data_IF_746689890173
#
_entry.id   IF_746689890173
#
_cell.length_a   1.000
_cell.length_b   1.000
_cell.length_c   1.000
_cell.angle_alpha   90.00
_cell.angle_beta   90.00
_cell.angle_gamma   90.00
#
_symmetry.space_group_name_H-M   'P 1'
#
loop_
_entity.id
_entity.type
_entity.pdbx_description
1 polymer ?
#
# COMPACT_ATOMS: atom_id res chain seq x y z
N UNK A 1 7.49 -5.04 13.27
CA UNK A 1 5.98 -4.59 13.12
C UNK A 1 5.89 -2.93 14.50
N UNK A 2 6.10 -2.25 13.56
CA UNK A 2 7.05 -0.89 14.81
C UNK A 2 5.73 0.09 14.65
N UNK A 3 5.03 0.14 16.01
CA UNK A 3 3.91 1.07 16.53
C UNK A 3 4.10 1.82 16.95
N UNK A 4 4.60 3.00 16.43
CA UNK A 4 4.56 4.34 16.88
C UNK A 4 3.43 5.33 17.21
N UNK A 5 3.07 5.70 18.58
CA UNK A 5 2.16 6.69 18.71
C UNK A 5 2.37 8.36 19.16
N UNK A 6 3.23 8.61 17.97
CA UNK A 6 3.39 10.45 18.40
C UNK A 6 2.01 10.90 17.46
N UNK A 7 0.65 11.70 18.50
CA UNK A 7 0.03 12.23 18.17
C UNK A 7 -1.38 11.66 17.25
N UNK A 8 -2.35 11.15 17.98
CA UNK A 8 -3.99 10.77 17.45
C UNK A 8 -4.26 9.91 16.54
N UNK A 9 -2.80 9.14 15.97
CA UNK A 9 -3.18 8.73 14.43
C UNK A 9 -2.23 7.22 14.85
N UNK A 10 -2.31 6.72 14.27
CA UNK A 10 -1.99 5.16 14.50
C UNK A 10 -0.84 5.26 12.89
N UNK A 11 0.29 4.93 13.12
CA UNK A 11 1.13 4.57 11.86
C UNK A 11 1.50 3.82 11.45
N UNK A 12 1.63 2.29 10.40
CA UNK A 12 1.68 0.81 9.93
C UNK A 12 2.60 1.58 8.79
N UNK A 13 3.23 0.86 8.88
CA UNK A 13 4.68 0.97 7.74
C UNK A 13 4.81 -0.53 7.31
N UNK A 14 4.85 -0.88 5.74
CA UNK A 14 5.49 -1.67 5.43
C UNK A 14 6.71 -1.62 4.63
N UNK A 15 7.44 -2.68 4.43
CA UNK A 15 8.45 -2.70 3.04
C UNK A 15 7.85 -3.86 2.19
N UNK A 16 7.98 -3.88 1.10
CA UNK A 16 7.79 -5.07 -0.13
C UNK A 16 8.85 -5.18 -1.25
N UNK A 17 8.69 -6.14 -1.40
CA UNK A 17 10.20 -6.22 -2.88
C UNK A 17 8.98 -6.98 -3.92
N UNK A 18 8.97 -6.16 -4.87
CA UNK A 18 8.14 -6.68 -6.09
C UNK A 18 9.38 -6.95 -7.56
N UNK A 19 9.21 -8.11 -7.84
CA UNK A 19 10.21 -8.38 -8.56
C UNK A 19 10.11 -7.37 -10.23
N UNK A 20 9.26 -6.79 -10.44
CA UNK A 20 9.34 -5.99 -11.84
C UNK A 20 8.18 -4.90 -11.99
N UNK A 21 8.29 -3.84 -12.63
CA UNK A 21 7.71 -3.10 -12.41
C UNK A 21 6.67 -2.90 -13.45
N UNK A 22 6.37 -4.30 -14.01
CA UNK A 22 5.20 -4.05 -14.88
C UNK A 22 4.05 -4.94 -13.66
N UNK A 23 4.75 -5.70 -12.54
CA UNK A 23 4.00 -6.66 -11.88
C UNK A 23 3.59 -5.26 -10.38
N UNK A 24 4.04 -4.25 -10.20
CA UNK A 24 4.18 -3.22 -9.60
C UNK A 24 2.88 -2.51 -10.36
N UNK A 25 2.91 -2.28 -11.30
CA UNK A 25 1.88 -1.53 -12.26
C UNK A 25 0.39 -2.15 -11.73
N UNK A 26 0.55 -3.32 -12.04
CA UNK A 26 -0.79 -4.85 -11.79
C UNK A 26 -1.19 -4.37 -10.50
N UNK A 27 -0.38 -4.52 -9.65
CA UNK A 27 -0.48 -4.18 -8.00
C UNK A 27 -1.64 -2.81 -7.87
N UNK A 28 -0.67 -2.03 -8.43
CA UNK A 28 -1.38 -0.41 -7.98
C UNK A 28 -2.32 -0.07 -8.70
N UNK A 29 -2.54 -0.97 -9.96
CA UNK A 29 -4.27 -1.27 -10.58
C UNK A 29 -5.64 -1.46 -9.89
N UNK A 30 -4.80 -2.92 -9.28
CA UNK A 30 -5.87 -3.45 -8.14
C UNK A 30 -5.83 -2.96 -7.18
N UNK A 31 -5.07 -1.87 -6.47
CA UNK A 31 -5.06 -1.22 -5.46
C UNK A 31 -6.34 -0.08 -5.73
N UNK A 32 -5.84 0.63 -7.39
CA UNK A 32 -6.71 1.49 -7.03
C UNK A 32 -7.92 1.18 -7.68
N UNK A 33 -8.46 0.01 -8.14
CA UNK A 33 -9.88 -0.62 -8.42
C UNK A 33 -10.39 -0.90 -6.93
N UNK A 34 -9.58 -1.53 -5.73
CA UNK A 34 -10.27 -1.79 -4.34
C UNK A 34 -10.81 -0.35 -3.99
N UNK A 35 -10.39 0.80 -4.21
CA UNK A 35 -10.31 2.24 -3.56
C UNK A 35 -11.01 2.79 -4.49
N UNK A 36 -11.74 2.70 -5.67
CA UNK A 36 -12.05 3.61 -6.13
C UNK A 36 -12.65 4.87 -6.29
N UNK A 37 -13.90 4.64 -4.80
CA UNK A 37 -14.76 5.67 -4.19
C UNK A 37 -14.18 6.53 -3.41
N UNK A 38 -12.79 6.58 -3.07
CA UNK A 38 -11.55 7.40 -2.14
C UNK A 38 -11.05 7.98 -3.30
N UNK A 39 -10.48 9.49 -2.23
CA UNK A 39 -9.74 10.22 -3.29
C UNK A 39 -8.37 10.00 -3.45
N UNK A 40 -7.76 9.93 -4.70
CA UNK A 40 -6.96 9.71 -4.60
C UNK A 40 -5.69 10.92 -5.33
N UNK A 41 -4.00 10.65 -4.77
CA UNK A 41 -3.39 11.24 -5.85
C UNK A 41 -2.48 10.45 -6.39
N UNK A 42 -1.64 10.86 -7.06
CA UNK A 42 -0.86 10.59 -8.30
C UNK A 42 0.65 11.33 -8.59
N UNK A 43 1.03 12.03 -7.66
CA UNK A 43 2.04 12.77 -7.92
C UNK A 43 3.64 11.76 -7.48
N UNK A 44 3.57 10.91 -6.58
CA UNK A 44 4.62 10.44 -6.09
C UNK A 44 4.16 8.45 -5.72
N UNK A 45 3.92 7.91 -6.31
CA UNK A 45 3.08 6.79 -6.47
C UNK A 45 1.79 6.89 -6.29
N UNK A 46 0.81 5.79 -5.45
CA UNK A 46 -0.22 5.96 -4.91
C UNK A 46 -0.71 6.47 -4.26
N UNK A 47 -1.50 7.39 -3.29
CA UNK A 47 -1.88 8.14 -2.56
C UNK A 47 -3.27 8.05 -2.09
N UNK A 48 -3.86 7.60 -1.13
CA UNK A 48 -5.87 6.98 -0.79
C UNK A 48 -6.29 7.84 0.50
N UNK A 49 -6.88 8.66 0.00
CA UNK A 49 -7.81 9.39 1.35
C UNK A 49 -9.09 8.57 1.91
N UNK A 50 -9.23 8.10 3.10
CA UNK A 50 -10.56 7.74 3.27
C UNK A 50 -11.01 8.48 4.41
N UNK A 51 -12.10 8.15 5.29
CA UNK A 51 -12.72 8.79 6.09
C UNK A 51 -11.62 9.14 7.32
N UNK A 52 -11.13 8.24 7.47
CA UNK A 52 -10.09 7.59 8.80
C UNK A 52 -9.14 7.92 8.88
N UNK A 53 -8.02 8.43 7.55
CA UNK A 53 -7.08 8.60 7.39
C UNK A 53 -6.61 8.43 5.79
N UNK A 54 -5.38 7.42 6.22
CA UNK A 54 -4.81 7.64 4.80
C UNK A 54 -3.82 6.60 4.35
N UNK A 55 -3.61 5.98 3.21
CA UNK A 55 -2.14 5.14 2.68
C UNK A 55 -1.73 5.93 1.28
N UNK A 56 -0.61 5.53 1.32
CA UNK A 56 0.47 5.46 0.22
C UNK A 56 1.02 4.69 0.15
N UNK A 57 1.72 4.33 -1.24
CA UNK A 57 2.06 3.24 -1.80
C UNK A 57 3.17 3.91 -2.38
N UNK A 58 4.98 3.65 -2.64
CA UNK A 58 5.71 4.76 -3.01
C UNK A 58 7.14 3.96 -3.51
N UNK A 59 7.72 4.17 -4.71
CA UNK A 59 9.12 3.40 -4.80
C UNK A 59 10.48 3.99 -4.19
N UNK A 60 10.49 3.17 -3.35
CA UNK A 60 11.93 3.86 -2.67
C UNK A 60 13.16 3.82 -3.34
N UNK A 61 13.10 2.64 -4.36
CA UNK A 61 14.02 2.39 -5.18
C UNK A 61 13.73 1.27 -6.26
N UNK A 62 14.46 1.13 -7.41
CA UNK A 62 13.94 0.98 -8.88
C UNK A 62 15.52 0.01 -9.29
N UNK A 63 15.75 -1.37 -9.32
CA UNK A 63 16.82 -1.96 -10.25
C UNK A 63 15.85 -2.57 -11.54
N UNK A 64 16.84 -3.12 -12.27
CA UNK A 64 16.60 -3.75 -13.20
C UNK A 64 15.51 -4.91 -13.43
N UNK A 65 16.05 -5.55 -11.81
CA UNK A 65 15.32 -6.81 -11.27
C UNK A 65 14.41 -6.90 -10.20
N UNK A 66 13.77 -6.10 -9.47
CA UNK A 66 13.20 -5.53 -8.46
C UNK A 66 13.39 -4.16 -7.78
N UNK A 67 12.01 -3.91 -7.52
CA UNK A 67 11.06 -2.64 -6.92
C UNK A 67 11.09 -2.99 -5.26
N UNK A 68 12.05 -1.79 -4.51
CA UNK A 68 11.51 -1.50 -3.49
C UNK A 68 10.14 -0.71 -3.18
N UNK A 69 9.22 -1.39 -2.37
CA UNK A 69 8.52 -0.63 -2.21
C UNK A 69 7.91 0.17 -0.96
N UNK A 70 7.86 0.98 -0.42
CA UNK A 70 6.86 1.28 0.94
C UNK A 70 5.31 1.73 0.88
N UNK A 71 4.99 0.75 2.08
CA UNK A 71 3.15 1.02 2.05
C UNK A 71 3.37 1.68 3.27
N UNK A 72 2.69 2.92 3.50
CA UNK A 72 2.15 3.54 4.72
C UNK A 72 1.36 4.07 5.04
N UNK A 73 0.70 3.69 5.87
CA UNK A 73 -1.07 3.67 6.09
C UNK A 73 -0.64 4.43 8.01
N UNK A 74 -1.28 5.74 7.31
CA UNK A 74 -1.95 6.44 8.69
C UNK A 74 -3.54 6.24 8.84
N UNK A 75 -3.74 6.46 9.90
CA UNK A 75 -4.91 5.72 10.44
C UNK A 75 -5.33 6.24 11.93
N UNK A 76 -6.73 7.15 12.23
CA UNK A 76 -6.76 7.44 13.47
C UNK A 76 -7.40 6.73 14.61
N UNK A 77 -7.93 5.43 14.09
CA UNK A 77 -7.65 4.61 15.27
C UNK A 77 -7.09 2.84 14.53
N UNK A 78 -6.90 2.41 15.37
CA UNK A 78 -5.54 1.05 14.95
C UNK A 78 -6.21 0.33 13.84
N UNK A 79 -7.78 -0.13 14.50
CA UNK A 79 -8.20 -0.90 13.75
C UNK A 79 -9.01 -0.54 12.10
N UNK A 80 -8.74 0.71 12.10
CA UNK A 80 -8.88 1.53 10.92
C UNK A 80 -7.90 1.17 10.12
N UNK A 81 -6.47 1.28 10.56
CA UNK A 81 -5.63 1.06 9.57
C UNK A 81 -5.09 -0.41 9.81
N UNK A 82 -5.61 -1.58 10.95
CA UNK A 82 -5.70 -3.02 10.35
C UNK A 82 -6.41 -3.39 9.38
N UNK A 83 -7.53 -2.50 9.11
CA UNK A 83 -9.05 -3.13 8.06
C UNK A 83 -7.91 -2.96 6.55
N UNK A 84 -7.38 -1.45 6.41
CA UNK A 84 -6.70 -1.27 5.83
C UNK A 84 -5.38 -2.02 4.70
N UNK A 85 -4.29 -2.18 5.94
CA UNK A 85 -3.61 -3.03 5.84
C UNK A 85 -3.52 -4.47 5.36
N UNK A 86 -4.91 -4.88 5.69
CA UNK A 86 -5.35 -6.72 5.70
C UNK A 86 -6.13 -6.77 4.27
N UNK A 87 -6.46 -5.12 3.29
CA UNK A 87 -7.03 -4.90 2.28
C UNK A 87 -6.08 -5.42 1.33
N UNK A 88 -4.92 -4.79 1.55
CA UNK A 88 -3.84 -4.41 0.49
C UNK A 88 -3.38 -5.60 0.60
N UNK A 89 -2.72 -6.28 1.77
CA UNK A 89 -2.30 -7.34 1.54
C UNK A 89 -2.94 -8.58 0.73
N UNK A 90 -4.04 -8.28 1.25
CA UNK A 90 -5.24 -9.80 0.48
C UNK A 90 -5.20 -9.67 -1.08
N UNK A 91 -4.81 -8.09 -1.59
CA UNK A 91 -4.48 -7.80 -2.78
C UNK A 91 -3.13 -8.46 -3.08
N UNK A 92 -1.83 -7.85 -2.58
CA UNK A 92 -0.90 -8.35 -2.61
C UNK A 92 -0.67 -10.08 -2.86
N UNK A 93 -1.03 -10.52 -1.88
CA UNK A 93 -1.11 -12.51 -1.80
C UNK A 93 -1.86 -12.47 -3.21
N UNK A 94 -3.20 -11.72 -3.38
CA UNK A 94 -3.86 -12.91 -4.43
C UNK A 94 -2.80 -12.58 -5.77
N UNK A 95 -1.64 -11.28 -5.91
CA UNK A 95 -1.18 -11.32 -7.10
C UNK A 95 -0.24 -12.39 -7.29
N UNK A 96 0.69 -12.35 -6.00
CA UNK A 96 1.92 -13.37 -5.71
C UNK A 96 1.49 -14.56 -6.14
N UNK A 97 0.22 -14.75 -6.14
CA UNK A 97 -0.42 -16.17 -6.11
C UNK A 97 -0.47 -16.88 -7.94
N UNK A 98 -1.17 -15.83 -8.56
CA UNK A 98 -0.90 -15.89 -10.16
C UNK A 98 0.41 -15.73 -10.44
N UNK A 99 0.82 -14.93 -10.06
CA UNK A 99 2.41 -15.21 -10.80
C UNK A 99 3.49 -16.35 -10.35
N UNK A 100 2.80 -17.41 -9.38
CA UNK A 100 3.27 -18.54 -9.63
C UNK A 100 3.16 -19.48 -10.11
N UNK A 101 1.92 -19.08 -10.95
CA UNK A 101 1.70 -20.25 -11.54
C UNK A 101 2.22 -20.09 -13.09
#
# INVERSE_FOLDING_TARGET
MDISSKNSHYNIIKYENIKTIDIYNTFINWVRGEFDLYLMEELDGLKVYYPNGWFSITVLSESEKELNIIIQIKSKTLDSGLKIEAQIKKIYSHLNQILKK
#
